data_IF_467362297743
#
_entry.id   IF_467362297743
#
_cell.length_a   1.000
_cell.length_b   1.000
_cell.length_c   1.000
_cell.angle_alpha   90.00
_cell.angle_beta   90.00
_cell.angle_gamma   90.00
#
_symmetry.space_group_name_H-M   'P 1'
#
loop_
_entity.id
_entity.type
_entity.pdbx_description
1 polymer ?
#
# COMPACT_ATOMS: atom_id res chain seq x y z
N UNK A 1 -9.23 -3.95 -9.74
CA UNK A 1 -8.92 -5.42 -9.02
C UNK A 1 -7.67 -5.48 -8.47
N UNK A 2 -7.29 -5.48 -7.19
CA UNK A 2 -6.31 -5.44 -6.38
C UNK A 2 -5.66 -7.06 -6.42
N UNK A 3 -4.72 -7.55 -7.79
CA UNK A 3 -4.64 -9.00 -7.40
C UNK A 3 -3.19 -8.72 -6.99
N UNK A 4 -3.52 -9.54 -5.88
CA UNK A 4 -2.35 -10.43 -4.93
C UNK A 4 -1.50 -10.83 -5.78
N UNK A 5 0.26 -11.04 -5.34
CA UNK A 5 1.16 -11.78 -6.63
C UNK A 5 0.15 -13.60 -6.49
N UNK A 6 0.79 -14.09 -7.28
CA UNK A 6 -0.11 -15.50 -7.42
C UNK A 6 1.20 -16.41 -6.98
N UNK A 7 0.85 -17.15 -6.38
CA UNK A 7 2.26 -18.05 -5.40
C UNK A 7 3.13 -17.48 -4.17
N UNK A 8 2.34 -16.48 -3.32
CA UNK A 8 3.28 -15.88 -2.39
C UNK A 8 2.92 -17.34 -1.55
N UNK A 9 3.99 -17.63 -0.56
CA UNK A 9 4.20 -18.52 0.48
C UNK A 9 5.08 -17.35 1.90
N UNK A 10 3.95 -17.47 2.79
CA UNK A 10 5.01 -16.85 4.17
C UNK A 10 5.01 -18.39 5.12
N UNK A 11 6.40 -18.23 5.26
CA UNK A 11 7.17 -19.46 6.22
C UNK A 11 7.32 -18.91 7.78
N UNK A 12 7.02 -19.29 9.02
CA UNK A 12 6.13 -19.01 10.51
C UNK A 12 7.58 -19.46 11.02
N UNK A 13 8.34 -19.23 12.32
CA UNK A 13 8.26 -20.35 13.53
C UNK A 13 7.17 -21.18 14.29
N UNK A 14 7.23 -22.28 14.35
CA UNK A 14 6.02 -23.04 14.80
C UNK A 14 5.97 -22.59 16.59
N UNK A 15 7.50 -23.10 16.90
CA UNK A 15 7.55 -22.79 18.42
C UNK A 15 7.07 -21.23 19.07
N UNK A 16 7.68 -20.57 18.07
CA UNK A 16 7.66 -19.12 18.95
C UNK A 16 6.36 -18.69 18.68
N UNK A 17 5.71 -19.05 17.56
CA UNK A 17 4.44 -18.73 16.74
C UNK A 17 3.23 -19.43 18.60
N UNK A 18 3.42 -20.33 18.49
CA UNK A 18 2.67 -21.01 19.47
C UNK A 18 2.76 -20.36 21.07
N UNK A 19 4.03 -20.22 21.68
CA UNK A 19 4.45 -20.07 22.72
C UNK A 19 4.00 -18.66 23.21
N UNK A 20 4.21 -17.65 22.02
CA UNK A 20 4.24 -16.18 22.38
C UNK A 20 2.33 -15.97 21.64
N UNK A 21 1.68 -16.46 21.53
CA UNK A 21 -0.03 -16.92 21.09
C UNK A 21 0.05 -15.72 19.55
N UNK A 22 1.35 -15.51 18.67
CA UNK A 22 1.33 -15.01 17.67
C UNK A 22 0.02 -15.19 16.58
N UNK A 23 -0.56 -14.28 15.83
CA UNK A 23 -1.84 -14.88 14.81
C UNK A 23 -1.01 -13.86 13.96
N UNK A 24 -1.35 -14.40 12.93
CA UNK A 24 -1.12 -14.19 10.90
C UNK A 24 -2.09 -13.64 10.79
N UNK A 25 -2.68 -12.69 10.14
CA UNK A 25 -4.30 -12.11 9.47
C UNK A 25 -3.57 -12.16 8.44
N UNK A 26 -4.71 -12.09 7.49
CA UNK A 26 -4.74 -11.42 6.04
C UNK A 26 -5.73 -10.14 6.07
N UNK A 27 -5.11 -8.95 5.76
CA UNK A 27 -6.26 -7.84 5.38
C UNK A 27 -5.78 -7.71 3.99
N UNK A 28 -6.90 -7.30 3.33
CA UNK A 28 -7.04 -6.82 1.87
C UNK A 28 -8.02 -5.74 1.69
N UNK A 29 -7.37 -4.58 1.19
CA UNK A 29 -8.59 -3.32 0.92
C UNK A 29 -9.37 -3.39 1.65
N UNK A 30 -9.89 -1.96 2.09
CA UNK A 30 -10.92 -1.63 2.76
C UNK A 30 -12.23 -1.93 2.50
N UNK A 31 -13.71 -1.59 3.43
CA UNK A 31 -14.84 -1.60 2.83
C UNK A 31 -15.05 -0.14 2.69
N UNK A 32 -16.28 0.62 1.88
CA UNK A 32 -16.64 1.55 1.75
C UNK A 32 -16.89 2.87 3.22
N UNK A 33 -17.19 1.79 4.21
CA UNK A 33 -17.36 2.40 5.56
C UNK A 33 -15.33 2.94 5.81
N UNK A 34 -14.77 1.93 5.85
CA UNK A 34 -13.16 2.04 5.88
C UNK A 34 -12.85 3.45 5.04
N UNK A 35 -12.91 3.66 4.27
CA UNK A 35 -12.48 4.69 3.06
C UNK A 35 -12.77 5.63 3.84
N UNK A 36 -14.50 5.81 4.08
CA UNK A 36 -15.25 7.06 4.98
C UNK A 36 -14.54 7.63 5.96
N UNK A 37 -13.83 6.60 7.04
CA UNK A 37 -13.06 7.10 8.28
C UNK A 37 -11.98 7.32 8.04
N UNK A 38 -11.40 6.73 6.48
CA UNK A 38 -9.77 7.08 6.25
C UNK A 38 -9.44 8.83 5.74
N UNK A 39 -10.69 8.90 4.94
CA UNK A 39 -10.96 10.62 4.76
C UNK A 39 -11.30 11.21 5.91
N UNK A 40 -11.78 11.15 6.64
CA UNK A 40 -12.49 12.15 7.70
C UNK A 40 -10.99 12.19 8.89
N UNK A 41 -10.34 11.16 8.80
CA UNK A 41 -9.10 11.16 9.59
C UNK A 41 -7.92 12.12 8.58
N UNK A 42 -8.30 12.13 7.61
CA UNK A 42 -7.11 12.54 6.61
C UNK A 42 -7.73 14.78 6.28
N UNK A 43 -8.68 14.59 6.44
CA UNK A 43 -9.74 15.84 6.50
C UNK A 43 -9.31 16.30 7.50
N UNK A 44 -9.14 15.74 9.18
CA UNK A 44 -8.38 16.35 10.72
C UNK A 44 -7.33 16.24 10.47
N UNK A 45 -6.38 16.04 9.57
CA UNK A 45 -4.87 16.47 9.46
C UNK A 45 -4.29 15.22 10.35
N UNK A 46 -4.66 14.12 10.74
CA UNK A 46 -4.04 13.18 10.89
C UNK A 46 -2.93 12.00 10.54
N UNK A 47 -3.52 12.67 9.12
CA UNK A 47 -2.81 11.87 7.98
C UNK A 47 -2.00 12.41 6.84
N UNK A 48 -0.67 12.24 6.58
CA UNK A 48 -0.34 12.80 5.50
C UNK A 48 -0.23 11.85 4.33
N UNK A 49 -0.11 12.26 2.99
CA UNK A 49 0.23 11.33 1.60
C UNK A 49 1.65 11.76 1.06
N UNK A 50 2.48 10.89 0.85
CA UNK A 50 3.74 11.16 0.94
C UNK A 50 3.93 10.88 -0.64
N UNK A 51 3.59 12.00 -1.60
CA UNK A 51 3.41 11.89 -3.23
C UNK A 51 4.40 12.95 -3.89
N UNK A 52 4.88 13.02 -5.03
CA UNK A 52 5.24 13.79 -5.94
C UNK A 52 3.66 13.73 -7.56
N UNK A 53 3.62 15.11 -7.62
CA UNK A 53 3.15 15.10 -8.96
C UNK A 53 3.80 15.00 -10.13
N UNK A 54 3.65 14.22 -11.26
CA UNK A 54 4.38 14.14 -12.61
C UNK A 54 2.92 14.61 -13.82
N UNK A 55 3.74 15.40 -14.53
CA UNK A 55 2.94 15.29 -16.00
C UNK A 55 2.45 13.96 -16.70
N UNK A 56 0.92 13.37 -17.19
CA UNK A 56 0.74 12.04 -17.93
C UNK A 56 1.64 11.88 -18.81
N UNK A 57 2.19 12.63 -19.65
CA UNK A 57 2.96 12.36 -20.44
C UNK A 57 4.43 11.31 -20.26
N UNK A 58 4.71 11.71 -19.14
CA UNK A 58 5.67 10.81 -18.47
C UNK A 58 5.95 9.22 -17.75
N UNK A 59 4.12 9.11 -18.22
CA UNK A 59 4.03 7.95 -17.33
C UNK A 59 4.99 6.34 -17.53
N UNK A 60 5.06 5.90 -18.65
CA UNK A 60 6.32 5.20 -18.88
C UNK A 60 7.74 4.76 -17.77
N UNK A 61 8.36 6.56 -18.22
CA UNK A 61 9.68 6.73 -17.32
C UNK A 61 9.32 6.64 -15.73
N UNK A 62 8.10 7.06 -15.38
CA UNK A 62 7.55 7.02 -13.98
C UNK A 62 7.39 5.58 -13.51
N UNK A 63 6.89 4.79 -14.70
CA UNK A 63 6.72 2.88 -14.50
C UNK A 63 7.76 2.49 -14.55
N UNK A 64 9.03 2.66 -14.65
CA UNK A 64 10.16 2.17 -15.08
C UNK A 64 10.99 2.50 -13.51
N UNK A 65 10.40 4.07 -12.77
CA UNK A 65 11.51 4.46 -12.02
C UNK A 65 10.39 3.50 -10.87
N UNK A 66 9.28 3.22 -10.61
CA UNK A 66 8.82 2.70 -9.80
C UNK A 66 9.04 1.16 -9.37
N UNK A 67 8.71 0.37 -10.53
CA UNK A 67 9.78 -0.90 -11.06
C UNK A 67 11.28 -1.22 -10.30
N UNK A 68 12.02 0.13 -10.35
CA UNK A 68 13.30 0.27 -10.27
C UNK A 68 13.78 0.80 -8.68
N UNK A 69 12.63 1.12 -8.12
CA UNK A 69 12.73 1.65 -6.40
C UNK A 69 13.42 3.07 -6.44
N UNK A 70 13.61 4.12 -7.35
CA UNK A 70 13.59 5.01 -7.52
C UNK A 70 12.30 6.06 -6.90
N UNK A 71 11.33 5.86 -6.66
CA UNK A 71 10.16 6.38 -6.29
C UNK A 71 10.05 6.15 -4.96
N UNK A 72 10.42 7.60 -4.20
CA UNK A 72 9.92 7.61 -2.62
C UNK A 72 8.91 6.74 -2.35
N UNK A 73 7.80 7.10 -2.61
CA UNK A 73 6.27 6.94 -2.05
C UNK A 73 5.54 7.05 -3.31
N UNK A 74 4.81 7.62 -3.58
CA UNK A 74 3.81 7.72 -5.21
C UNK A 74 3.88 8.59 -5.31
N UNK A 75 3.47 8.18 -7.21
CA UNK A 75 3.63 9.17 -8.06
C UNK A 75 1.89 9.44 -8.35
N UNK A 76 1.53 10.77 -8.88
CA UNK A 76 0.28 11.50 -8.49
C UNK A 76 0.53 12.26 -10.14
N UNK A 77 -0.38 11.36 -11.15
CA UNK A 77 -0.63 12.19 -12.86
C UNK A 77 -1.52 13.66 -12.53
N UNK A 78 -0.80 14.54 -13.15
CA UNK A 78 -1.49 15.43 -13.51
C UNK A 78 -2.62 15.63 -14.49
N UNK A 79 -4.01 15.48 -14.93
CA UNK A 79 -4.71 15.34 -15.69
C UNK A 79 -5.42 16.34 -16.44
#
# INVERSE_FOLDING_TARGET
MVAPPAGGAIRVPIFDTVLDGKSVIGSIVGTRQDLDEVFRLHAAGRTKVIYEVRPLETVNDSIAEVLDGQVTARIVFEM
#
